data_IF_457136975563
#
_entry.id   IF_457136975563
#
_cell.length_a   1.000
_cell.length_b   1.000
_cell.length_c   1.000
_cell.angle_alpha   90.00
_cell.angle_beta   90.00
_cell.angle_gamma   90.00
#
_symmetry.space_group_name_H-M   'P 1'
#
loop_
_entity.id
_entity.type
_entity.pdbx_description
1 polymer ?
#
# COMPACT_ATOMS: atom_id res chain seq x y z
N UNK A 1 -15.06 -15.59 -6.32
CA UNK A 1 -13.70 -14.64 -6.62
C UNK A 1 -14.03 -12.85 -7.41
N UNK A 2 -14.51 -13.17 -8.24
CA UNK A 2 -14.97 -12.24 -9.38
C UNK A 2 -15.89 -11.46 -8.97
N UNK A 3 -17.55 -12.09 -8.66
CA UNK A 3 -18.23 -11.01 -8.10
C UNK A 3 -17.93 -10.76 -6.84
N UNK A 4 -16.97 -11.33 -5.88
CA UNK A 4 -16.79 -10.66 -4.65
C UNK A 4 -16.34 -9.46 -4.51
N UNK A 5 -14.98 -9.80 -5.37
CA UNK A 5 -14.32 -8.91 -5.46
C UNK A 5 -15.05 -7.15 -6.11
N UNK A 6 -16.06 -7.63 -7.31
CA UNK A 6 -17.12 -7.08 -7.36
C UNK A 6 -18.08 -5.56 -6.40
N UNK A 7 -18.87 -6.68 -5.55
CA UNK A 7 -19.62 -6.50 -4.57
C UNK A 7 -18.97 -5.63 -3.87
N UNK A 8 -17.76 -5.85 -3.65
CA UNK A 8 -16.54 -4.85 -2.48
C UNK A 8 -16.92 -3.58 -3.11
N UNK A 9 -16.06 -3.65 -4.30
CA UNK A 9 -15.62 -2.43 -4.96
C UNK A 9 -16.91 -1.44 -5.01
N UNK A 10 -18.34 -1.89 -4.93
CA UNK A 10 -19.52 -1.22 -5.16
C UNK A 10 -19.30 -0.11 -3.81
N UNK A 11 -18.52 -1.06 -2.69
CA UNK A 11 -19.43 -0.24 -1.42
C UNK A 11 -18.86 1.00 -0.94
N UNK A 12 -19.21 2.28 -0.57
CA UNK A 12 -18.85 3.12 -0.40
C UNK A 12 -18.62 3.73 0.87
N UNK A 13 -17.49 4.38 1.46
CA UNK A 13 -17.09 4.87 2.76
C UNK A 13 -16.81 6.31 3.13
N UNK A 14 -16.82 6.99 3.84
CA UNK A 14 -16.12 8.29 3.81
C UNK A 14 -14.85 8.82 4.31
N UNK A 15 -14.27 7.40 4.42
CA UNK A 15 -13.02 7.96 5.41
C UNK A 15 -12.04 6.61 5.45
N UNK A 16 -10.66 6.53 5.33
CA UNK A 16 -9.98 5.30 5.19
C UNK A 16 -10.03 4.78 6.58
N UNK A 17 -10.05 4.06 6.71
CA UNK A 17 -10.04 3.36 8.36
C UNK A 17 -10.32 1.66 8.54
N UNK A 18 -10.45 1.07 9.91
CA UNK A 18 -10.80 -0.04 10.04
C UNK A 18 -12.65 0.23 10.29
N UNK A 19 -13.67 -0.79 9.74
CA UNK A 19 -14.76 -0.24 10.64
C UNK A 19 -14.81 -0.71 11.87
N UNK A 20 -15.77 0.07 12.91
CA UNK A 20 -16.10 -0.47 14.14
C UNK A 20 -17.24 -0.46 14.13
N UNK A 21 -17.83 -1.39 15.26
CA UNK A 21 -19.50 -1.71 15.40
C UNK A 21 -19.27 -0.92 17.00
N UNK A 22 -20.63 -0.08 16.92
CA UNK A 22 -20.40 0.69 18.71
C UNK A 22 -21.57 -0.30 19.65
N UNK A 23 -21.35 0.31 20.43
CA UNK A 23 -22.55 -0.55 21.80
C UNK A 23 -23.80 -0.77 21.08
N UNK A 24 -24.34 0.48 20.28
CA UNK A 24 -25.59 0.02 19.74
C UNK A 24 -25.61 -0.51 18.49
N UNK A 25 -24.33 -1.16 17.88
CA UNK A 25 -24.80 -2.04 16.68
C UNK A 25 -25.01 -1.34 15.87
N UNK A 26 -24.05 0.10 15.54
CA UNK A 26 -23.71 0.61 14.38
C UNK A 26 -22.43 1.16 14.01
N UNK A 27 -22.10 0.20 12.62
CA UNK A 27 -20.91 0.45 12.03
C UNK A 27 -20.12 1.71 11.33
N UNK A 28 -19.55 1.91 11.93
CA UNK A 28 -18.98 3.24 11.12
C UNK A 28 -17.33 3.23 10.84
N UNK A 29 -16.39 3.94 9.92
CA UNK A 29 -15.30 4.03 9.82
C UNK A 29 -14.03 4.82 11.40
N UNK A 30 -13.89 4.16 12.21
CA UNK A 30 -13.86 5.06 13.33
C UNK A 30 -12.24 4.20 13.77
N UNK A 31 -11.82 3.15 13.20
CA UNK A 31 -10.59 2.85 13.96
C UNK A 31 -9.56 2.81 12.49
N UNK A 32 -7.95 2.87 13.25
CA UNK A 32 -6.80 3.06 12.05
C UNK A 32 -6.98 1.64 10.95
N UNK A 33 -6.66 2.35 10.02
CA UNK A 33 -6.36 0.92 8.96
C UNK A 33 -5.50 0.08 9.79
N UNK A 34 -5.77 -1.58 9.85
CA UNK A 34 -4.96 -2.39 9.82
C UNK A 34 -4.37 -3.35 8.60
N UNK A 35 -3.64 -3.51 8.58
CA UNK A 35 -2.12 -3.85 7.56
C UNK A 35 -1.60 -4.98 8.02
N UNK A 36 -1.49 -5.90 7.26
CA UNK A 36 -0.15 -7.02 7.30
C UNK A 36 1.09 -5.95 7.50
N UNK A 37 1.76 -5.11 6.58
CA UNK A 37 2.74 -4.64 7.03
C UNK A 37 3.11 -3.68 8.35
N UNK A 38 1.87 -3.33 8.94
CA UNK A 38 2.36 -2.85 10.26
C UNK A 38 2.22 -4.12 11.44
N UNK A 39 1.95 -4.99 11.52
CA UNK A 39 2.21 -6.37 12.29
C UNK A 39 3.56 -6.61 12.08
N UNK A 40 3.96 -6.63 10.86
CA UNK A 40 5.68 -7.16 10.19
C UNK A 40 6.38 -5.83 10.84
N UNK A 41 6.27 -4.90 11.00
CA UNK A 41 6.97 -3.91 11.34
C UNK A 41 7.56 -4.02 12.77
N UNK A 42 5.95 -4.42 14.07
CA UNK A 42 6.21 -4.60 15.29
C UNK A 42 7.41 -5.75 15.22
N UNK A 43 6.71 -6.93 14.58
CA UNK A 43 7.18 -8.14 14.73
C UNK A 43 8.46 -8.48 14.66
N UNK A 44 8.73 -8.16 13.28
CA UNK A 44 9.99 -7.97 13.06
C UNK A 44 10.76 -7.12 12.87
N UNK A 45 10.76 -5.76 13.64
CA UNK A 45 11.90 -4.44 13.67
C UNK A 45 11.71 -4.62 15.29
N UNK A 46 11.08 -5.03 16.06
CA UNK A 46 11.27 -4.30 17.50
C UNK A 46 10.76 -3.27 17.71
N UNK A 47 9.86 -2.09 16.71
CA UNK A 47 9.56 -1.17 16.27
C UNK A 47 8.46 -0.88 17.64
N UNK A 48 8.47 0.17 18.41
CA UNK A 48 7.42 -0.03 19.56
C UNK A 48 6.14 0.49 18.87
N UNK A 49 4.88 -0.08 19.02
CA UNK A 49 3.47 0.05 18.44
C UNK A 49 3.06 1.89 18.50
N UNK A 50 3.33 2.63 19.64
CA UNK A 50 3.17 4.10 19.89
C UNK A 50 3.84 4.89 18.54
N UNK A 51 4.65 4.26 17.47
CA UNK A 51 4.83 4.69 16.72
C UNK A 51 4.13 4.37 15.32
N UNK A 52 3.95 3.94 15.21
CA UNK A 52 2.71 3.58 14.27
C UNK A 52 1.51 4.47 14.63
N UNK A 53 0.56 4.35 13.72
CA UNK A 53 -1.05 5.78 13.50
C UNK A 53 -1.81 4.77 15.56
N UNK A 54 -2.35 5.98 16.18
CA UNK A 54 -3.33 5.45 17.27
C UNK A 54 -4.13 4.27 16.30
N UNK A 55 -4.91 3.47 17.51
CA UNK A 55 -5.84 2.76 17.48
C UNK A 55 -7.08 3.78 16.87
N UNK A 56 -7.75 4.93 17.13
CA UNK A 56 -8.86 5.59 16.54
C UNK A 56 -8.44 6.58 15.54
N UNK A 57 -7.24 6.37 14.85
CA UNK A 57 -6.54 7.70 13.70
C UNK A 57 -7.30 7.06 12.56
N UNK A 58 -8.34 8.05 11.66
CA UNK A 58 -8.29 7.97 10.47
C UNK A 58 -7.86 8.84 9.79
N UNK A 59 -8.19 8.47 8.18
CA UNK A 59 -7.53 9.56 7.05
C UNK A 59 -8.57 10.09 6.25
N UNK A 60 -8.41 11.29 5.92
CA UNK A 60 -9.90 11.52 5.00
C UNK A 60 -9.27 11.66 3.94
N UNK A 61 -7.83 11.44 2.96
CA UNK A 61 -7.63 12.25 1.68
C UNK A 61 -6.44 10.80 1.43
N UNK A 62 -6.77 10.07 -0.01
CA UNK A 62 -5.30 9.28 -0.02
C UNK A 62 -4.38 9.87 0.10
N UNK A 63 -3.73 10.96 0.35
CA UNK A 63 -2.65 11.98 -0.03
C UNK A 63 -2.07 11.64 1.64
N UNK A 64 -2.88 11.70 2.65
CA UNK A 64 -2.96 11.48 3.84
C UNK A 64 -2.30 10.63 4.29
N UNK A 65 -2.60 9.32 3.59
CA UNK A 65 -2.52 7.49 3.93
C UNK A 65 -1.41 7.21 3.33
N UNK A 66 -1.09 7.44 1.33
CA UNK A 66 0.11 7.30 1.30
C UNK A 66 1.07 8.15 1.89
N UNK A 67 1.33 9.11 2.33
CA UNK A 67 2.31 9.91 3.26
C UNK A 67 2.49 8.99 4.72
N UNK A 68 1.72 8.53 5.47
CA UNK A 68 1.53 7.40 6.61
C UNK A 68 2.27 6.15 6.22
N UNK A 69 1.97 5.94 5.36
CA UNK A 69 2.45 4.32 4.73
C UNK A 69 4.11 4.82 4.31
N UNK A 70 4.59 5.69 4.06
CA UNK A 70 6.10 6.33 3.65
C UNK A 70 6.51 6.25 4.92
N UNK A 71 5.72 6.91 5.55
CA UNK A 71 6.60 6.90 7.21
C UNK A 71 6.80 4.99 7.58
N UNK A 72 5.80 4.08 7.32
CA UNK A 72 6.01 3.34 7.81
C UNK A 72 7.00 2.44 7.00
N UNK A 73 7.89 2.75 5.99
CA UNK A 73 8.77 2.31 5.14
C UNK A 73 10.22 2.80 6.33
N UNK A 74 10.01 3.86 7.14
CA UNK A 74 11.09 5.03 7.28
C UNK A 74 11.15 4.30 8.60
N UNK A 75 9.80 4.06 9.37
CA UNK A 75 10.12 3.09 10.88
C UNK A 75 10.68 1.62 10.92
N UNK A 76 10.42 0.94 9.54
CA UNK A 76 10.70 -0.52 9.55
C UNK A 76 12.32 0.18 9.04
N UNK A 77 13.08 0.45 8.02
CA UNK A 77 14.10 0.97 7.54
C UNK A 77 14.84 1.06 9.38
N UNK A 78 14.37 1.84 9.74
CA UNK A 78 15.12 2.60 11.15
C UNK A 78 15.41 1.62 11.78
N UNK A 79 14.07 0.94 12.69
CA UNK A 79 14.10 -0.24 13.71
C UNK A 79 14.97 -1.56 13.31
N UNK A 80 14.49 -1.72 11.69
CA UNK A 80 15.48 -3.34 11.47
C UNK A 80 16.79 -2.66 11.63
N UNK A 81 17.21 -4.00 12.46
CA UNK A 81 18.77 -3.67 12.87
C UNK A 81 19.32 -4.73 11.87
N UNK A 82 18.83 -6.24 12.44
CA UNK A 82 19.40 -7.37 11.54
C UNK A 82 18.93 -7.87 9.95
N UNK A 83 19.70 -8.11 8.96
CA UNK A 83 19.79 -8.01 7.58
C UNK A 83 18.84 -7.11 7.26
N UNK A 84 19.01 -5.80 7.77
CA UNK A 84 18.70 -4.69 7.09
C UNK A 84 19.21 -4.00 5.90
N UNK A 85 20.14 -4.67 5.61
CA UNK A 85 21.07 -4.04 4.68
C UNK A 85 22.09 -4.95 4.07
N UNK A 86 22.72 -5.03 3.11
CA UNK A 86 23.49 -5.94 2.93
C UNK A 86 25.03 -5.14 2.86
N UNK A 87 25.04 -4.11 2.35
CA UNK A 87 26.66 -3.35 2.56
C UNK A 87 26.24 -1.66 2.64
N UNK A 88 27.10 -0.97 2.37
CA UNK A 88 26.73 0.52 2.75
C UNK A 88 25.94 1.10 1.49
N UNK A 89 26.32 0.74 0.32
CA UNK A 89 25.42 1.28 -0.68
C UNK A 89 24.02 1.24 -0.86
N UNK A 90 24.11 -0.26 -0.25
CA UNK A 90 22.27 -0.66 0.01
C UNK A 90 21.71 0.33 1.16
N UNK A 91 22.65 0.53 2.23
CA UNK A 91 22.08 1.16 2.90
C UNK A 91 21.69 3.10 2.75
N UNK A 92 22.91 3.30 1.66
CA UNK A 92 22.24 4.41 1.21
C UNK A 92 20.85 4.48 0.17
N UNK A 93 21.02 3.24 -0.32
CA UNK A 93 19.92 3.07 -1.58
C UNK A 93 19.03 3.21 -0.97
N UNK A 94 18.46 2.54 0.10
CA UNK A 94 17.04 2.33 1.14
C UNK A 94 16.52 3.40 1.64
N UNK A 95 17.83 4.58 2.32
CA UNK A 95 17.45 5.91 2.76
C UNK A 95 17.09 6.63 1.71
N UNK A 96 17.77 6.59 0.47
CA UNK A 96 16.98 7.57 -0.66
C UNK A 96 15.77 7.12 -1.00
N UNK A 97 15.62 6.07 -1.62
CA UNK A 97 14.27 5.50 -1.83
C UNK A 97 13.33 5.71 -0.95
N UNK A 98 13.17 6.04 0.13
CA UNK A 98 12.45 6.23 1.34
C UNK A 98 11.95 7.22 1.34
N UNK A 99 13.31 8.35 1.44
CA UNK A 99 12.91 9.70 1.67
C UNK A 99 12.14 10.46 0.31
N UNK A 100 12.50 9.82 -0.96
CA UNK A 100 12.26 10.40 -2.19
C UNK A 100 10.67 10.14 -2.44
N UNK A 101 10.34 8.74 -1.98
CA UNK A 101 9.21 7.90 -1.72
C UNK A 101 8.44 8.83 -1.10
N UNK A 102 8.48 9.15 0.29
CA UNK A 102 7.99 10.31 1.26
C UNK A 102 7.87 11.47 0.56
N UNK A 103 8.33 12.19 -0.06
CA UNK A 103 8.12 13.26 -0.73
C UNK A 103 7.23 12.80 -1.77
N UNK A 104 7.36 12.43 -2.68
CA UNK A 104 6.57 12.14 -3.85
C UNK A 104 4.75 12.25 -3.14
N UNK A 105 4.82 11.12 -2.01
CA UNK A 105 3.60 11.13 -1.31
C UNK A 105 3.41 12.83 -0.44
N UNK A 106 3.72 13.15 0.03
CA UNK A 106 3.56 14.66 0.49
C UNK A 106 3.09 15.65 -0.46
N UNK A 107 3.90 15.51 -1.41
CA UNK A 107 3.16 16.50 -2.56
C UNK A 107 1.97 15.88 -3.48
N UNK A 108 1.42 15.01 -2.60
CA UNK A 108 0.30 13.92 -3.84
C UNK A 108 0.35 13.69 -5.13
N UNK A 109 1.94 13.13 -5.22
CA UNK A 109 2.07 12.56 -6.30
C UNK A 109 1.84 10.93 -6.62
N UNK A 110 1.33 10.41 -5.42
CA UNK A 110 1.60 8.67 -5.73
C UNK A 110 0.14 8.59 -5.48
N UNK A 111 -0.71 9.01 -5.75
CA UNK A 111 -2.24 8.88 -6.12
C UNK A 111 -2.28 9.34 -7.45
N UNK A 112 -3.42 9.16 -8.28
CA UNK A 112 -4.05 9.37 -9.70
C UNK A 112 -4.64 10.36 -8.89
N UNK A 113 -4.76 11.46 -10.25
CA UNK A 113 -5.31 12.62 -9.94
C UNK A 113 -6.39 12.41 -10.84
N UNK A 114 -7.35 11.50 -10.79
CA UNK A 114 -8.29 11.14 -11.92
C UNK A 114 -9.95 11.97 -10.91
N UNK A 115 -10.22 12.93 -11.12
CA UNK A 115 -11.06 13.75 -11.30
C UNK A 115 -11.22 14.59 -9.72
N UNK A 116 -10.91 15.93 -9.76
CA UNK A 116 -11.40 16.86 -8.78
C UNK A 116 -13.46 16.40 -8.70
N UNK A 117 -14.13 16.14 -9.52
CA UNK A 117 -15.43 16.00 -9.55
C UNK A 117 -16.14 14.39 -9.23
N UNK A 118 -15.38 13.45 -8.63
CA UNK A 118 -16.38 12.22 -8.37
C UNK A 118 -16.15 12.22 -6.72
N UNK A 119 -17.51 12.16 -6.35
CA UNK A 119 -17.58 11.52 -4.65
C UNK A 119 -16.43 10.67 -4.20
N UNK A 120 -15.88 11.27 -2.85
CA UNK A 120 -14.62 10.77 -2.55
C UNK A 120 -14.46 9.61 -1.47
N UNK A 121 -15.41 8.77 -2.05
CA UNK A 121 -15.57 7.28 -1.85
C UNK A 121 -14.13 6.39 -1.60
N UNK A 122 -14.22 6.20 -0.56
CA UNK A 122 -13.41 4.61 0.11
C UNK A 122 -14.03 3.39 -0.24
N UNK A 123 -13.18 2.60 -0.70
CA UNK A 123 -13.54 1.37 -0.57
C UNK A 123 -13.55 -0.14 0.26
N UNK A 124 -13.89 -0.56 0.54
CA UNK A 124 -13.21 -1.90 1.53
C UNK A 124 -11.91 -2.59 0.83
N UNK A 125 -11.01 -2.68 1.18
CA UNK A 125 -9.95 -3.80 1.14
C UNK A 125 -9.38 -4.42 1.84
N UNK A 126 -9.12 -5.78 1.53
CA UNK A 126 -8.29 -6.75 2.34
C UNK A 126 -7.29 -7.05 1.53
N UNK A 127 -5.92 -7.18 2.37
CA UNK A 127 -4.88 -7.58 1.84
C UNK A 127 -4.54 -9.22 1.45
N UNK A 128 -5.57 -10.11 2.69
CA UNK A 128 -5.43 -11.03 2.69
C UNK A 128 -6.97 -11.62 2.29
N UNK A 129 -7.42 -11.05 1.31
CA UNK A 129 -8.41 -11.35 0.41
C UNK A 129 -8.23 -12.40 -0.52
N UNK A 130 -8.28 -13.68 -0.27
CA UNK A 130 -7.67 -14.74 -0.98
C UNK A 130 -8.93 -16.18 -1.38
N UNK A 131 -8.49 -16.97 -1.93
CA UNK A 131 -9.66 -18.11 -2.05
C UNK A 131 -10.13 -18.98 -0.65
N UNK A 132 -8.82 -19.32 -0.56
CA UNK A 132 -8.84 -20.26 1.07
C UNK A 132 -9.84 -19.17 1.85
N UNK A 133 -10.23 -18.01 2.02
CA UNK A 133 -10.96 -17.53 3.14
C UNK A 133 -12.55 -17.47 2.60
N UNK A 134 -13.21 -18.08 1.35
CA UNK A 134 -14.12 -18.18 0.74
C UNK A 134 -14.86 -19.41 1.06
N UNK A 135 -15.94 -19.47 1.85
CA UNK A 135 -16.95 -20.47 2.46
C UNK A 135 -17.64 -21.00 0.90
N UNK A 136 -17.90 -22.34 0.74
CA UNK A 136 -18.64 -22.94 -0.29
C UNK A 136 -19.25 -23.67 0.23
N UNK A 137 -20.53 -24.06 -0.20
CA UNK A 137 -21.56 -25.10 0.71
C UNK A 137 -21.41 -26.04 -0.63
N UNK A 138 -22.17 -27.05 -0.47
CA UNK A 138 -22.27 -28.74 -1.22
C UNK A 138 -22.80 -28.37 -2.48
N UNK A 139 -23.29 -27.55 -2.96
CA UNK A 139 -23.87 -26.88 -4.32
C UNK A 139 -22.65 -25.91 -4.81
N UNK A 140 -21.18 -25.77 -4.19
CA UNK A 140 -20.28 -24.61 -5.06
C UNK A 140 -20.88 -23.26 -4.48
N UNK A 141 -22.23 -23.06 -4.30
CA UNK A 141 -21.99 -21.41 -3.72
C UNK A 141 -21.51 -21.06 -2.58
N UNK A 142 -21.10 -20.09 -2.88
CA UNK A 142 -20.47 -18.91 -2.14
C UNK A 142 -21.53 -18.36 -0.55
N UNK A 143 -20.79 -19.15 0.20
CA UNK A 143 -21.81 -18.87 1.31
C UNK A 143 -21.75 -17.91 2.42
N UNK A 144 -20.00 -17.33 2.58
CA UNK A 144 -19.29 -16.75 3.02
C UNK A 144 -17.96 -16.01 2.47
N UNK A 145 -17.44 -15.44 3.28
CA UNK A 145 -15.88 -14.84 3.26
C UNK A 145 -15.65 -14.39 4.61
N UNK A 146 -14.86 -14.87 5.14
CA UNK A 146 -14.04 -15.02 6.39
C UNK A 146 -13.14 -14.13 6.41
N UNK A 147 -12.33 -14.25 7.52
CA UNK A 147 -11.02 -13.81 7.83
C UNK A 147 -10.60 -12.31 7.43
N UNK A 148 -11.43 -10.97 7.82
CA UNK A 148 -11.25 -9.85 7.68
C UNK A 148 -10.00 -9.42 8.25
N UNK A 149 -9.04 -9.62 9.09
CA UNK A 149 -8.41 -9.30 10.20
C UNK A 149 -7.97 -7.85 9.39
N UNK A 150 -7.44 -8.11 8.36
CA UNK A 150 -6.59 -6.84 7.40
C UNK A 150 -7.42 -6.32 5.88
N UNK A 151 -9.38 -6.09 6.77
CA UNK A 151 -9.86 -5.34 6.01
C UNK A 151 -9.83 -4.11 6.70
N UNK A 152 -9.70 -3.07 5.36
CA UNK A 152 -9.90 -1.68 5.96
C UNK A 152 -10.69 -1.20 4.48
N UNK A 153 -11.31 0.34 4.89
CA UNK A 153 -11.41 1.54 3.87
C UNK A 153 -10.18 1.95 3.30
N UNK A 154 -10.32 1.71 1.87
CA UNK A 154 -8.83 2.26 1.42
C UNK A 154 -9.15 3.16 -0.02
N UNK A 155 -8.45 3.82 -0.24
CA UNK A 155 -8.64 4.52 -1.70
C UNK A 155 -9.03 3.96 -2.70
N UNK A 156 -9.88 4.47 -3.18
CA UNK A 156 -10.88 3.61 -4.31
C UNK A 156 -9.72 2.25 -5.55
N UNK A 157 -9.02 3.47 -5.97
CA UNK A 157 -7.91 2.50 -6.56
C UNK A 157 -7.24 1.22 -6.46
N UNK A 158 -7.52 0.89 -5.12
CA UNK A 158 -7.09 -0.21 -4.50
C UNK A 158 -7.52 -1.35 -4.84
N UNK A 159 -9.24 -0.82 -5.51
CA UNK A 159 -9.69 -2.00 -6.15
C UNK A 159 -9.05 -2.44 -7.21
N UNK A 160 -8.88 -1.86 -7.95
CA UNK A 160 -8.31 -1.81 -9.12
C UNK A 160 -6.83 -2.70 -9.40
N UNK A 161 -6.25 -3.47 -7.76
CA UNK A 161 -4.69 -4.02 -8.20
C UNK A 161 -4.95 -5.25 -8.50
N UNK A 162 -4.47 -5.87 -9.46
CA UNK A 162 -4.22 -6.79 -9.97
C UNK A 162 -3.96 -7.82 -8.63
N UNK A 163 -5.13 -8.93 -8.69
CA UNK A 163 -4.77 -9.44 -7.29
C UNK A 163 -4.07 -10.76 -7.02
N UNK A 164 -2.83 -10.36 -6.17
CA UNK A 164 -2.08 -11.28 -5.87
C UNK A 164 -2.47 -12.85 -5.83
N UNK A 165 -3.32 -13.51 -5.14
CA UNK A 165 -3.70 -14.99 -5.33
C UNK A 165 -4.11 -15.61 -6.31
N UNK A 166 -3.86 -14.88 -7.61
CA UNK A 166 -4.17 -15.93 -9.21
C UNK A 166 -2.64 -16.80 -8.88
N UNK A 167 -1.68 -16.27 -8.15
CA UNK A 167 -0.69 -17.34 -7.55
C UNK A 167 -0.52 -18.03 -6.47
N UNK A 168 -1.06 -17.38 -5.38
CA UNK A 168 -1.02 -17.61 -3.95
C UNK A 168 0.17 -17.60 -3.12
N UNK A 169 1.16 -16.56 -4.23
CA UNK A 169 2.90 -16.39 -3.69
C UNK A 169 3.34 -15.12 -4.54
N UNK A 170 3.51 -13.88 -3.20
CA UNK A 170 4.49 -12.67 -3.89
C UNK A 170 5.47 -13.34 -4.51
N UNK A 171 5.65 -11.96 -5.16
CA UNK A 171 6.99 -12.22 -6.28
C UNK A 171 8.42 -12.05 -5.65
N UNK A 172 8.27 -11.31 -4.35
CA UNK A 172 9.60 -11.55 -3.45
C UNK A 172 9.87 -13.38 -2.68
N UNK A 173 8.86 -14.01 -2.72
CA UNK A 173 9.13 -15.25 -2.60
C UNK A 173 9.15 -16.20 -4.11
N UNK A 174 8.52 -15.82 -5.29
CA UNK A 174 9.01 -16.39 -6.34
C UNK A 174 10.18 -16.68 -6.68
N UNK A 175 10.01 -18.78 -6.82
CA UNK A 175 11.40 -19.49 -7.48
C UNK A 175 11.32 -18.48 -8.75
N UNK A 176 13.21 -17.96 -9.02
CA UNK A 176 13.25 -17.57 -9.88
C UNK A 176 13.06 -16.22 -10.13
N UNK A 177 12.53 -15.39 -8.80
CA UNK A 177 12.15 -13.81 -8.77
C UNK A 177 11.51 -13.24 -9.70
N UNK A 178 10.98 -11.89 -9.89
CA UNK A 178 10.10 -11.20 -10.85
C UNK A 178 10.27 -12.05 -12.28
N UNK A 179 10.66 -11.90 -13.02
CA UNK A 179 11.02 -12.47 -14.66
C UNK A 179 9.78 -13.56 -14.33
N UNK A 180 10.15 -14.65 -13.78
CA UNK A 180 9.83 -16.07 -13.49
C UNK A 180 8.01 -16.03 -13.03
N UNK A 181 7.67 -14.82 -12.00
CA UNK A 181 6.54 -14.66 -11.68
C UNK A 181 5.94 -13.99 -12.49
N UNK A 182 6.29 -13.20 -13.40
CA UNK A 182 5.36 -12.41 -14.60
C UNK A 182 5.11 -13.30 -15.35
N UNK A 183 6.20 -14.40 -15.59
CA UNK A 183 5.71 -15.23 -16.77
C UNK A 183 4.62 -16.50 -16.44
N UNK A 184 4.64 -16.45 -15.00
CA UNK A 184 3.98 -17.10 -14.22
C UNK A 184 2.50 -16.40 -14.33
N UNK A 185 2.20 -15.29 -13.73
CA UNK A 185 1.11 -14.27 -13.54
C UNK A 185 0.59 -13.73 -14.73
N UNK A 186 0.66 -13.65 -15.73
CA UNK A 186 0.25 -12.59 -16.81
C UNK A 186 -0.44 -13.48 -17.61
N UNK A 187 -0.68 -14.83 -18.25
CA UNK A 187 -1.58 -15.95 -18.46
C UNK A 187 -3.13 -15.83 -17.20
N UNK A 188 -2.65 -15.73 -16.55
CA UNK A 188 -3.59 -16.04 -15.18
C UNK A 188 -4.43 -14.59 -14.62
N UNK A 189 -3.59 -13.35 -14.90
CA UNK A 189 -4.30 -12.28 -15.09
C UNK A 189 -5.16 -12.03 -16.32
N UNK A 190 -4.60 -12.37 -17.56
CA UNK A 190 -5.74 -12.49 -18.45
C UNK A 190 -6.59 -12.70 -18.80
N UNK A 191 -6.77 -14.18 -18.05
CA UNK A 191 -7.27 -15.18 -17.63
C UNK A 191 -9.09 -14.51 -16.83
N UNK A 192 -8.39 -14.30 -15.53
CA UNK A 192 -9.25 -13.79 -14.55
C UNK A 192 -9.93 -12.35 -15.06
N UNK A 193 -9.06 -11.07 -15.85
CA UNK A 193 -9.57 -10.28 -16.52
C UNK A 193 -11.17 -10.44 -17.59
N UNK A 194 -10.82 -11.59 -18.55
CA UNK A 194 -11.82 -12.36 -19.45
C UNK A 194 -13.07 -13.00 -18.36
N UNK A 195 -12.55 -13.34 -17.37
CA UNK A 195 -13.83 -13.96 -16.11
C UNK A 195 -14.18 -13.14 -15.95
N UNK A 196 -13.83 -11.97 -15.35
CA UNK A 196 -14.34 -10.49 -14.88
C UNK A 196 -15.61 -9.78 -15.75
N UNK A 197 -14.74 -10.04 -16.92
CA UNK A 197 -15.55 -9.29 -18.09
C UNK A 197 -17.12 -9.94 -18.24
N UNK A 198 -16.95 -11.35 -17.99
CA UNK A 198 -18.00 -11.84 -18.58
C UNK A 198 -18.96 -11.70 -17.36
N UNK A 199 -18.53 -11.65 -16.07
CA UNK A 199 -19.40 -11.77 -15.06
C UNK A 199 -19.99 -10.24 -14.56
N UNK A 200 -19.12 -9.04 -15.30
CA UNK A 200 -19.90 -7.95 -15.37
C UNK A 200 -20.58 -7.60 -16.43
N UNK A 201 -20.94 -8.65 -17.54
CA UNK A 201 -21.96 -8.66 -18.57
C UNK A 201 -23.13 -9.47 -18.25
N UNK A 202 -23.04 -10.37 -17.63
CA UNK A 202 -24.35 -11.01 -16.98
C UNK A 202 -24.84 -9.99 -15.99
N UNK A 203 -23.77 -9.35 -15.08
CA UNK A 203 -24.45 -8.38 -14.05
C UNK A 203 -25.92 -7.60 -14.60
N UNK A 204 -24.82 -7.10 -16.02
CA UNK A 204 -25.57 -6.02 -16.52
C UNK A 204 -26.72 -6.79 -17.51
N UNK A 205 -27.24 -7.77 -17.99
CA UNK A 205 -27.85 -8.52 -18.73
C UNK A 205 -28.98 -9.18 -17.79
N UNK A 206 -28.58 -9.36 -16.50
CA UNK A 206 -29.36 -9.38 -15.53
C UNK A 206 -30.29 -8.66 -14.92
N UNK A 207 -29.81 -7.51 -14.41
CA UNK A 207 -30.89 -5.96 -13.95
C UNK A 207 -31.63 -5.62 -15.20
N UNK A 208 -32.88 -6.91 -14.94
CA UNK A 208 -34.15 -6.61 -15.31
C UNK A 208 -35.44 -6.59 -14.13
N UNK A 209 -35.26 -5.40 -13.53
CA UNK A 209 -36.17 -4.71 -12.13
C UNK A 209 -36.03 -5.75 -11.10
N UNK A 210 -35.59 -4.53 -10.29
CA UNK A 210 -35.72 -4.52 -8.62
C UNK A 210 -36.01 -2.95 -8.04
N UNK A 211 -36.38 -2.25 -7.64
CA UNK A 211 -36.02 -1.06 -7.47
C UNK A 211 -35.01 -0.07 -6.37
N UNK A 212 -34.15 -1.19 -5.55
CA UNK A 212 -33.92 -1.00 -4.20
C UNK A 212 -32.14 -1.32 -4.88
N UNK A 213 -31.48 -1.77 -5.79
CA UNK A 213 -30.17 -1.35 -6.84
C UNK A 213 -29.86 -0.20 -7.23
N UNK A 214 -30.64 1.06 -7.57
CA UNK A 214 -30.78 2.41 -8.00
C UNK A 214 -29.05 2.99 -7.53
N UNK A 215 -28.65 2.81 -6.91
CA UNK A 215 -27.38 3.21 -6.17
C UNK A 215 -26.10 2.26 -6.59
N UNK A 216 -26.58 0.83 -7.27
CA UNK A 216 -25.13 0.67 -8.52
C UNK A 216 -25.43 1.20 -9.56
N UNK A 217 -24.65 2.46 -9.78
CA UNK A 217 -25.25 3.51 -10.92
C UNK A 217 -23.56 2.43 -11.77
N UNK A 218 -24.22 1.44 -12.04
CA UNK A 218 -23.73 0.50 -13.13
C UNK A 218 -23.70 0.99 -14.52
N UNK A 219 -24.42 2.82 -14.65
CA UNK A 219 -24.88 3.34 -15.56
C UNK A 219 -23.76 4.28 -15.85
N UNK A 220 -22.71 3.78 -16.75
CA UNK A 220 -21.98 3.91 -17.47
C UNK A 220 -22.00 6.28 -18.31
N UNK A 221 -21.57 6.67 -16.70
CA UNK A 221 -21.49 8.07 -16.98
C UNK A 221 -19.98 8.82 -17.12
N UNK A 222 -19.69 7.61 -18.03
CA UNK A 222 -18.03 7.40 -18.70
C UNK A 222 -16.96 6.89 -17.77
N UNK A 223 -17.50 6.04 -17.18
CA UNK A 223 -16.70 5.39 -15.77
C UNK A 223 -16.53 4.12 -16.37
N UNK A 224 -15.35 3.75 -16.48
CA UNK A 224 -14.40 1.92 -16.80
C UNK A 224 -15.41 1.04 -15.64
N UNK A 225 -15.24 0.01 -16.25
CA UNK A 225 -15.59 -1.09 -15.61
C UNK A 225 -14.84 -1.76 -14.55
N UNK A 226 -14.74 -2.19 -13.82
CA UNK A 226 -13.78 -2.76 -12.37
C UNK A 226 -12.87 -3.72 -13.28
N UNK A 227 -12.67 -4.50 -14.80
CA UNK A 227 -11.99 -5.40 -15.12
C UNK A 227 -11.20 -3.92 -16.30
N UNK A 228 -11.81 -3.22 -16.53
CA UNK A 228 -11.03 -2.03 -17.51
C UNK A 228 -10.30 -1.14 -16.40
N UNK A 229 -10.64 -1.14 -15.20
CA UNK A 229 -9.63 -0.12 -14.64
C UNK A 229 -8.84 -0.96 -13.95
N UNK A 230 -8.62 -2.37 -13.66
CA UNK A 230 -7.28 -3.27 -13.25
C UNK A 230 -6.76 -3.37 -14.64
N UNK A 231 -7.31 -3.35 -15.28
CA UNK A 231 -6.82 -3.60 -17.02
C UNK A 231 -5.81 -2.35 -17.10
N UNK A 232 -6.17 -1.35 -17.18
CA UNK A 232 -5.62 -0.25 -17.03
C UNK A 232 -4.47 0.04 -16.15
N UNK A 233 -4.60 -0.20 -14.91
CA UNK A 233 -3.86 -0.35 -13.92
C UNK A 233 -2.54 -1.17 -14.31
N UNK A 234 -2.59 -2.04 -14.68
CA UNK A 234 -1.48 -3.33 -14.81
C UNK A 234 -0.92 -2.63 -16.05
N UNK A 235 -1.53 -2.11 -17.29
CA UNK A 235 -0.72 -1.66 -18.67
C UNK A 235 0.31 -0.50 -18.21
N UNK A 236 -0.57 0.29 -17.22
CA UNK A 236 0.10 1.75 -16.47
C UNK A 236 1.12 1.19 -15.48
N UNK A 237 1.00 0.50 -15.41
CA UNK A 237 1.90 -0.29 -13.72
C UNK A 237 1.69 0.80 -12.63
N UNK A 238 0.42 1.53 -12.46
CA UNK A 238 0.09 2.17 -11.26
C UNK A 238 -0.49 1.45 -10.19
N UNK A 239 -0.35 0.08 -10.13
CA UNK A 239 -0.51 -0.76 -9.12
C UNK A 239 0.75 -1.36 -8.56
N UNK A 240 1.86 -1.00 -8.70
CA UNK A 240 3.11 -1.00 -8.53
C UNK A 240 3.17 0.15 -7.62
N UNK A 241 2.94 1.58 -7.41
CA UNK A 241 3.17 2.54 -6.45
C UNK A 241 2.31 1.91 -5.27
N UNK A 242 0.93 1.30 -5.37
CA UNK A 242 -0.04 1.06 -4.53
C UNK A 242 0.94 -0.45 -4.03
N UNK A 243 1.40 -1.33 -4.42
CA UNK A 243 1.93 -2.86 -4.27
C UNK A 243 3.30 -2.25 -3.20
N UNK A 244 4.04 -1.10 -3.78
CA UNK A 244 5.06 -0.56 -3.34
C UNK A 244 4.86 -0.15 -1.93
N UNK A 245 3.98 1.09 -1.78
CA UNK A 245 3.30 1.91 -0.69
C UNK A 245 3.05 0.81 0.52
N UNK A 246 2.40 -0.53 -0.14
CA UNK A 246 1.42 -1.19 1.29
C UNK A 246 2.98 -2.07 1.83
N UNK A 247 3.78 -2.32 0.85
CA UNK A 247 5.01 -3.85 1.41
C UNK A 247 6.42 -3.05 1.84
N UNK A 248 6.76 -3.02 3.42
CA UNK A 248 8.55 -2.13 2.99
C UNK A 248 8.93 -3.55 2.61
N UNK A 249 8.93 -4.58 2.59
CA UNK A 249 10.12 -6.23 2.23
C UNK A 249 10.52 -5.99 0.56
N UNK A 250 9.35 -5.39 0.29
CA UNK A 250 8.98 -5.69 -1.32
C UNK A 250 9.38 -4.16 -2.11
N UNK A 251 9.57 -2.87 -0.98
CA UNK A 251 9.56 -2.20 -1.53
C UNK A 251 10.76 -1.00 -2.29
N UNK A 252 11.88 -2.12 -1.86
CA UNK A 252 13.54 -1.45 -2.81
C UNK A 252 13.73 -2.10 -4.23
N UNK A 253 13.03 -3.27 -4.14
CA UNK A 253 13.42 -4.04 -5.66
C UNK A 253 12.20 -3.15 -6.42
N UNK A 254 10.91 -2.74 -5.63
CA UNK A 254 9.40 -2.66 -6.94
C UNK A 254 10.26 -0.60 -7.32
N UNK A 255 10.91 -0.48 -6.17
CA UNK A 255 11.42 1.18 -6.24
C UNK A 255 12.18 1.00 -7.48
N UNK A 256 13.21 0.76 -7.12
CA UNK A 256 14.62 1.07 -7.88
C UNK A 256 14.38 0.53 -9.53
N UNK A 257 13.48 -0.33 -9.51
CA UNK A 257 13.07 -0.99 -10.30
C UNK A 257 11.93 -0.30 -11.61
N UNK A 258 11.01 0.16 -10.73
CA UNK A 258 9.54 0.33 -11.35
C UNK A 258 9.37 1.89 -11.29
N UNK A 259 9.03 1.96 -9.86
CA UNK A 259 8.82 3.85 -9.55
C UNK A 259 10.00 4.94 -9.44
N UNK A 260 11.48 4.31 -9.47
CA UNK A 260 12.39 5.50 -9.68
C UNK A 260 12.46 6.00 -11.15
N UNK A 261 12.49 4.91 -12.24
CA UNK A 261 12.40 5.29 -13.74
C UNK A 261 10.81 6.10 -13.88
N UNK A 262 9.76 5.80 -13.28
CA UNK A 262 8.56 5.91 -13.24
C UNK A 262 8.31 8.15 -12.98
N UNK A 263 8.93 7.99 -12.15
CA UNK A 263 8.79 9.76 -11.13
C UNK A 263 10.43 10.49 -11.64
N UNK A 264 11.58 9.60 -11.87
CA UNK A 264 12.65 10.60 -12.38
C UNK A 264 13.04 9.94 -14.10
N UNK A 265 12.73 9.55 -14.29
CA UNK A 265 13.39 8.75 -15.93
C UNK A 265 14.16 7.55 -16.08
N UNK A 266 14.11 7.02 -16.75
CA UNK A 266 15.20 6.60 -17.04
C UNK A 266 16.64 6.40 -17.21
N UNK A 267 17.71 6.35 -16.69
CA UNK A 267 19.04 6.72 -16.51
C UNK A 267 20.14 5.36 -16.47
N UNK A 268 20.58 5.18 -16.92
CA UNK A 268 21.98 3.94 -17.02
C UNK A 268 22.32 3.81 -15.75
N UNK A 269 22.47 5.26 -14.93
CA UNK A 269 22.76 4.87 -13.50
C UNK A 269 22.19 5.50 -12.64
N UNK A 270 21.06 4.44 -12.61
CA UNK A 270 19.80 4.90 -11.64
C UNK A 270 20.23 4.63 -10.21
N UNK A 271 21.40 4.63 -9.73
CA UNK A 271 21.95 4.74 -8.60
C UNK A 271 21.92 5.91 -7.48
N UNK A 272 21.86 5.27 -6.06
CA UNK A 272 21.13 6.83 -5.08
C UNK A 272 21.81 7.90 -5.45
N UNK A 273 23.31 7.99 -5.87
CA UNK A 273 24.24 9.26 -6.26
C UNK A 273 23.69 10.34 -7.19
N UNK A 274 23.26 9.52 -7.94
CA UNK A 274 22.32 10.56 -8.96
C UNK A 274 20.90 10.97 -8.42
N UNK A 275 20.28 10.73 -7.57
CA UNK A 275 19.18 10.96 -6.71
C UNK A 275 19.46 11.82 -5.37
N UNK A 276 20.82 12.09 -4.95
CA UNK A 276 21.22 12.63 -3.85
C UNK A 276 20.79 14.78 -4.27
N UNK A 277 20.87 14.91 -5.43
CA UNK A 277 20.30 16.63 -5.54
C UNK A 277 18.80 16.64 -5.42
N UNK A 278 18.08 15.24 -5.11
CA UNK A 278 16.38 15.53 -5.07
C UNK A 278 16.35 15.84 -3.36
N UNK A 279 17.45 15.30 -2.28
CA UNK A 279 17.23 15.42 -1.40
C UNK A 279 17.39 17.10 -0.85
N UNK A 280 16.72 17.37 0.33
CA UNK A 280 17.33 18.15 1.04
C UNK A 280 18.75 18.79 1.89
N UNK A 281 18.84 19.58 2.14
CA UNK A 281 20.52 18.91 2.66
C UNK A 281 19.81 18.89 4.24
N UNK A 282 19.11 18.70 4.87
CA UNK A 282 18.85 17.92 6.25
C UNK A 282 19.36 16.81 6.10
N UNK A 283 18.32 16.04 5.17
CA UNK A 283 18.11 14.41 4.42
C UNK A 283 19.61 14.39 4.06
N UNK A 284 20.71 15.10 3.35
CA UNK A 284 21.89 14.64 3.35
C UNK A 284 22.43 14.58 4.36
N UNK A 285 22.62 15.66 4.88
CA UNK A 285 23.28 15.64 6.45
C UNK A 285 23.21 14.54 7.24
N UNK A 286 21.88 13.65 7.10
CA UNK A 286 21.44 12.28 8.35
C UNK A 286 21.84 11.32 6.88
N UNK A 287 22.49 11.36 5.97
CA UNK A 287 22.50 9.97 5.45
C UNK A 287 23.39 9.25 5.85
N UNK A 288 24.76 10.09 5.56
CA UNK A 288 26.10 9.28 6.47
C UNK A 288 25.86 8.58 8.03
N UNK A 289 25.10 9.48 8.97
CA UNK A 289 24.90 9.09 10.02
C UNK A 289 24.19 7.57 10.05
N UNK A 290 23.08 7.60 8.92
CA UNK A 290 22.04 6.54 9.13
C UNK A 290 23.18 5.66 8.50
N UNK A 291 23.95 5.64 7.25
CA UNK A 291 24.43 4.50 7.07
C UNK A 291 25.58 4.18 8.21
N UNK A 292 26.43 4.80 8.51
CA UNK A 292 27.49 4.41 9.72
C UNK A 292 26.65 3.75 10.99
N UNK A 293 25.41 3.88 11.20
CA UNK A 293 24.85 3.27 12.26
C UNK A 293 24.26 1.87 12.16
N UNK A 294 23.66 1.58 10.54
CA UNK A 294 23.49 0.12 10.08
C UNK A 294 24.18 -0.78 9.82
N UNK A 295 25.41 0.10 9.32
CA UNK A 295 26.90 -1.15 9.30
C UNK A 295 26.95 -1.29 10.76
N UNK A 296 27.05 -0.71 11.48
CA UNK A 296 27.17 -1.01 12.94
C UNK A 296 26.56 -2.03 13.60
N UNK A 297 25.12 -1.75 13.66
CA UNK A 297 23.86 -2.70 13.76
C UNK A 297 24.52 -4.27 13.14
N UNK A 298 24.40 -4.25 11.70
CA UNK A 298 24.82 -5.22 11.18
C UNK A 298 25.65 -6.04 11.47
N UNK A 299 26.53 -5.38 12.06
CA UNK A 299 28.02 -5.85 12.74
C UNK A 299 27.59 -6.88 14.56
N UNK A 300 26.70 -5.84 15.15
CA UNK A 300 26.64 -6.28 16.25
C UNK A 300 25.53 -7.33 16.14
N UNK A 301 24.78 -7.57 15.38
CA UNK A 301 23.49 -8.39 15.16
C UNK A 301 22.79 -8.56 16.35
N UNK A 302 22.51 -8.06 17.51
CA UNK A 302 21.64 -7.57 18.53
C UNK A 302 20.35 -7.13 18.27
N UNK A 303 19.26 -7.58 19.33
CA UNK A 303 18.00 -7.23 19.36
C UNK A 303 18.24 -6.12 20.73
N UNK A 304 17.74 -5.26 19.90
CA UNK A 304 17.39 -3.75 21.00
C UNK A 304 15.80 -3.27 21.02
N UNK A 305 15.39 -3.45 22.45
CA UNK A 305 14.09 -2.95 22.99
C UNK A 305 14.20 -1.57 23.13
N UNK A 306 13.59 -1.02 22.13
CA UNK A 306 13.29 0.38 22.34
C UNK A 306 12.13 1.22 23.59
N UNK A 307 13.12 2.14 24.32
CA UNK A 307 11.48 2.68 25.37
C UNK A 307 11.07 4.08 24.26
N UNK A 308 9.73 4.26 24.17
CA UNK A 308 8.87 4.93 23.95
C UNK A 308 9.68 6.30 23.03
N UNK A 309 10.54 6.71 24.13
CA UNK A 309 11.27 7.98 24.14
C UNK A 309 12.17 7.70 23.11
N UNK A 310 13.16 6.99 23.02
CA UNK A 310 14.48 6.63 22.46
C UNK A 310 14.52 6.38 21.21
N UNK A 311 12.95 5.54 20.83
CA UNK A 311 12.72 5.12 19.69
C UNK A 311 12.48 6.25 18.71
N UNK A 312 11.14 7.39 19.69
CA UNK A 312 11.38 8.45 18.71
C UNK A 312 12.09 9.45 18.41
N UNK A 313 13.27 9.68 19.52
CA UNK A 313 14.60 10.25 19.12
C UNK A 313 15.30 9.26 17.65
N UNK A 314 15.28 8.21 17.93
CA UNK A 314 16.51 7.68 17.08
C UNK A 314 15.43 8.03 15.39
N UNK A 315 13.90 7.53 15.35
CA UNK A 315 13.08 7.90 14.23
C UNK A 315 13.07 9.07 13.62
N UNK A 316 13.20 10.53 14.32
CA UNK A 316 13.84 11.65 14.12
C UNK A 316 14.95 12.22 13.51
N UNK A 317 16.13 11.47 13.72
CA UNK A 317 17.60 11.78 13.09
C UNK A 317 17.04 10.50 11.65
N UNK A 318 16.16 9.74 11.34
CA UNK A 318 15.97 9.77 9.84
C UNK A 318 15.49 10.28 9.24
N UNK A 319 13.71 10.58 9.86
CA UNK A 319 12.48 11.04 9.36
C UNK A 319 13.27 12.40 8.68
N UNK A 320 13.87 13.31 9.71
CA UNK A 320 14.19 14.82 9.04
C UNK A 320 13.00 15.32 8.39
N UNK A 321 12.86 16.29 9.36
CA UNK A 321 11.17 17.29 8.84
C UNK A 321 12.11 18.04 7.50
N UNK A 322 10.90 17.76 6.27
CA UNK A 322 10.99 18.30 4.93
C UNK A 322 10.40 20.06 4.89
N UNK A 323 11.26 21.05 4.86
CA UNK A 323 10.99 22.32 4.74
C UNK A 323 9.58 22.86 3.97
N UNK A 324 8.67 22.44 4.41
CA UNK A 324 7.22 22.66 3.97
C UNK A 324 7.47 23.83 4.10
N UNK A 325 7.51 24.62 2.87
CA UNK A 325 6.95 26.24 3.25
C UNK A 325 5.75 26.10 4.06
N UNK A 326 6.17 27.60 4.98
CA UNK A 326 5.17 27.86 5.77
C UNK A 326 3.59 28.08 5.73
N UNK A 327 3.13 27.18 6.07
CA UNK A 327 1.46 26.66 5.74
C UNK A 327 1.02 25.45 6.29
N UNK A 328 1.60 23.97 6.75
CA UNK A 328 1.14 23.27 6.94
C UNK A 328 1.31 22.54 8.94
N UNK A 329 -0.01 22.40 9.10
CA UNK A 329 0.14 22.05 10.72
C UNK A 329 0.86 21.30 10.98
N UNK A 330 1.81 20.76 12.08
CA UNK A 330 2.59 19.71 12.89
C UNK A 330 1.35 18.70 13.02
N UNK A 331 1.40 17.88 12.90
CA UNK A 331 1.01 16.33 13.28
C UNK A 331 1.55 15.37 13.48
N UNK A 332 2.23 15.83 14.86
CA UNK A 332 2.62 14.74 15.78
C UNK A 332 1.82 15.19 17.05
N UNK A 333 0.99 14.50 17.26
CA UNK A 333 0.56 14.60 18.57
C UNK A 333 0.27 13.02 18.80
#
# INVERSE_FOLDING_TARGET
MGNIVFELSALSFPKIGSLVEDEEGHISVAGRPLMQNMNSILDLTGSPASLLPGSTHVYNTPQDWYYAMAHMHLIQLTFQQNNAIEDEDDARDKYVARQLFRHLASEGHLHSKSNEDHDTAFRIFSEDLRPSNVLIDKDLKVVGVIDWEFAYTAPAEFSSDPPWWLLLKYTEYWPGGYEKWMEAYEPRFRTFISVLQDEERKLRAGIKVEDDLKDLDISNNGKLSLSQQIQESWESKEWMVRYAARSSWAFDFIYWRYLDPMYFGDKEDADNRAKLPHLSQKQLGALEPFVELKIRQEKERKLVEWSEKDAKAELCKVMVQMNVGEGGSTIIR
#
